data_IF_120366416204
#
_entry.id   IF_120366416204
#
_cell.length_a   1.000
_cell.length_b   1.000
_cell.length_c   1.000
_cell.angle_alpha   90.00
_cell.angle_beta   90.00
_cell.angle_gamma   90.00
#
_symmetry.space_group_name_H-M   'P 1'
#
loop_
_entity.id
_entity.type
_entity.pdbx_description
1 polymer ?
#
# COMPACT_ATOMS: atom_id res chain seq x y z
N UNK A 1 -24.17 10.71 -4.58
CA UNK A 1 -23.94 11.14 -5.53
C UNK A 1 -23.51 9.91 -7.07
N UNK A 2 -23.92 10.38 -8.06
CA UNK A 2 -23.47 9.56 -8.97
C UNK A 2 -22.41 9.10 -9.52
N UNK A 3 -21.93 8.27 -10.09
CA UNK A 3 -20.92 7.81 -10.54
C UNK A 3 -19.82 9.10 -11.01
N UNK A 4 -20.81 9.85 -12.30
CA UNK A 4 -20.13 10.86 -12.86
C UNK A 4 -19.89 11.92 -11.89
N UNK A 5 -20.65 12.23 -11.43
CA UNK A 5 -20.14 13.39 -10.15
C UNK A 5 -19.15 13.18 -9.39
N UNK A 6 -18.63 11.53 -8.97
CA UNK A 6 -17.82 11.86 -8.29
C UNK A 6 -16.55 11.47 -8.97
N UNK A 7 -16.28 11.18 -10.29
CA UNK A 7 -15.33 11.15 -11.36
C UNK A 7 -15.10 12.67 -10.99
N UNK A 8 -16.21 13.68 -11.74
CA UNK A 8 -15.73 15.09 -11.60
C UNK A 8 -14.71 15.86 -10.55
N UNK A 9 -15.70 15.36 -9.50
CA UNK A 9 -15.35 15.56 -8.06
C UNK A 9 -13.98 15.49 -7.69
N UNK A 10 -13.51 14.18 -7.74
CA UNK A 10 -12.21 13.12 -7.89
C UNK A 10 -11.14 14.34 -9.12
N UNK A 11 -11.47 14.35 -10.06
CA UNK A 11 -10.58 15.41 -11.09
C UNK A 11 -10.33 16.70 -10.43
N UNK A 12 -11.41 17.44 -10.07
CA UNK A 12 -11.08 18.98 -9.41
C UNK A 12 -9.93 19.13 -8.51
N UNK A 13 -10.19 17.54 -7.39
CA UNK A 13 -9.53 17.44 -6.13
C UNK A 13 -7.95 17.43 -6.50
N UNK A 14 -7.65 16.51 -7.74
CA UNK A 14 -6.51 16.15 -8.14
C UNK A 14 -5.57 17.07 -8.70
N UNK A 15 -6.67 18.09 -10.08
CA UNK A 15 -5.81 18.76 -10.53
C UNK A 15 -5.62 19.92 -9.31
N UNK A 16 -6.51 20.52 -8.35
CA UNK A 16 -6.73 21.78 -7.33
C UNK A 16 -5.19 21.51 -6.46
N UNK A 17 -5.24 20.42 -6.26
CA UNK A 17 -3.80 19.73 -5.23
C UNK A 17 -2.47 19.48 -5.49
N UNK A 18 -2.79 18.83 -6.53
CA UNK A 18 -1.27 19.04 -7.82
C UNK A 18 -1.21 20.11 -8.76
N UNK A 19 -1.79 21.52 -8.61
CA UNK A 19 -1.47 22.30 -9.57
C UNK A 19 -0.14 23.02 -9.35
N UNK A 20 0.65 22.97 -7.80
CA UNK A 20 2.05 23.25 -8.04
C UNK A 20 2.74 24.47 -7.49
N UNK A 21 1.59 25.71 -7.88
CA UNK A 21 1.64 26.91 -7.92
C UNK A 21 2.21 27.37 -6.67
N UNK A 22 1.95 27.05 -5.54
CA UNK A 22 1.58 27.01 -4.52
C UNK A 22 3.00 26.67 -3.00
N UNK A 23 4.00 26.77 -2.92
CA UNK A 23 5.15 25.92 -2.08
C UNK A 23 4.46 26.18 -0.85
N UNK A 24 5.55 25.66 0.79
CA UNK A 24 5.34 25.17 1.55
C UNK A 24 3.87 26.30 2.44
N UNK A 25 2.86 25.70 2.85
CA UNK A 25 2.04 26.47 2.76
C UNK A 25 1.64 27.48 4.15
N UNK A 26 1.33 28.94 4.21
CA UNK A 26 0.74 29.42 5.45
C UNK A 26 -0.55 28.78 5.93
N UNK A 27 -1.05 28.13 5.65
CA UNK A 27 -2.65 28.17 5.96
C UNK A 27 -3.27 27.06 5.34
N UNK A 28 -3.19 25.39 5.30
CA UNK A 28 -3.99 24.51 4.31
C UNK A 28 -5.28 24.49 4.67
N UNK A 29 -5.85 25.22 5.81
CA UNK A 29 -7.45 25.02 5.67
C UNK A 29 -8.12 26.38 4.68
N UNK A 30 -7.52 26.92 4.27
CA UNK A 30 -7.86 27.81 3.70
C UNK A 30 -7.73 27.72 2.07
N UNK A 31 -6.86 26.77 1.59
CA UNK A 31 -6.50 25.93 0.63
C UNK A 31 -7.74 24.72 0.48
N UNK A 32 -8.12 24.17 1.33
CA UNK A 32 -9.44 23.12 0.93
C UNK A 32 -10.22 23.70 1.36
N UNK A 33 -10.58 25.22 1.64
CA UNK A 33 -12.00 25.75 1.44
C UNK A 33 -12.06 25.91 -0.18
N UNK A 34 -11.12 26.45 -0.35
CA UNK A 34 -11.04 27.15 -2.18
C UNK A 34 -11.33 25.83 -3.47
N UNK A 35 -10.87 24.24 -2.61
CA UNK A 35 -11.27 23.56 -3.52
C UNK A 35 -12.04 22.69 -3.12
N UNK A 36 -13.20 23.19 -2.49
CA UNK A 36 -14.80 22.72 -1.76
C UNK A 36 -15.24 23.65 -2.65
N UNK A 37 -15.07 24.93 -2.33
CA UNK A 37 -15.89 25.75 -3.60
C UNK A 37 -15.68 25.34 -4.96
N UNK A 38 -14.52 24.91 -5.42
CA UNK A 38 -14.74 24.46 -6.57
C UNK A 38 -15.47 23.54 -7.38
N UNK A 39 -15.31 22.14 -6.26
CA UNK A 39 -16.19 21.62 -6.42
C UNK A 39 -18.04 21.52 -6.33
N UNK A 40 -17.63 22.24 -5.34
CA UNK A 40 -19.70 22.95 -5.20
C UNK A 40 -19.92 23.66 -6.66
N UNK A 41 -19.44 24.34 -7.37
CA UNK A 41 -19.24 25.27 -8.29
C UNK A 41 -19.68 24.82 -9.74
N UNK A 42 -18.74 23.62 -9.82
CA UNK A 42 -18.59 22.51 -11.15
C UNK A 42 -19.87 21.43 -11.06
N UNK A 43 -20.38 20.96 -9.65
CA UNK A 43 -21.62 20.07 -9.63
C UNK A 43 -22.53 21.04 -9.86
N UNK A 44 -22.70 21.96 -9.38
CA UNK A 44 -24.17 22.85 -9.79
C UNK A 44 -24.23 23.53 -11.04
N UNK A 45 -23.11 23.84 -12.04
CA UNK A 45 -23.08 24.44 -12.87
C UNK A 45 -23.09 22.74 -14.34
N UNK A 46 -22.50 21.79 -13.83
CA UNK A 46 -22.51 20.84 -15.07
C UNK A 46 -23.35 19.78 -14.93
N UNK A 47 -24.20 19.49 -13.65
CA UNK A 47 -24.75 18.58 -12.67
C UNK A 47 -26.39 19.15 -12.55
N UNK A 48 -26.80 20.45 -12.34
CA UNK A 48 -27.31 20.89 -11.69
C UNK A 48 -27.87 20.77 -10.15
N UNK A 49 -26.52 19.88 -9.56
CA UNK A 49 -26.74 19.33 -8.45
C UNK A 49 -26.40 20.36 -7.28
N UNK A 50 -27.68 20.59 -6.78
CA UNK A 50 -27.77 21.51 -5.21
C UNK A 50 -27.69 20.46 -4.01
N UNK A 51 -25.99 20.32 -3.42
CA UNK A 51 -25.57 19.23 -2.60
C UNK A 51 -24.50 20.58 -1.59
N UNK A 52 -25.20 20.33 -0.03
CA UNK A 52 -24.42 20.72 0.69
C UNK A 52 -23.10 20.36 0.92
N UNK A 53 -22.33 22.03 1.08
CA UNK A 53 -20.59 21.56 1.66
C UNK A 53 -20.05 20.56 2.39
N UNK A 54 -20.75 20.20 3.21
CA UNK A 54 -20.92 19.12 4.50
C UNK A 54 -21.06 18.06 3.51
N UNK A 55 -21.77 17.47 2.84
CA UNK A 55 -21.79 16.46 2.23
C UNK A 55 -20.89 15.98 1.35
N UNK A 56 -20.19 17.11 0.80
CA UNK A 56 -19.00 16.57 -0.03
C UNK A 56 -17.63 16.68 0.68
N UNK A 57 -17.93 17.27 1.84
CA UNK A 57 -16.50 17.18 2.85
C UNK A 57 -16.43 15.54 3.47
N UNK A 58 -18.08 15.24 3.76
CA UNK A 58 -17.81 13.67 4.05
C UNK A 58 -18.02 12.58 2.71
N UNK A 59 -18.27 12.76 1.47
CA UNK A 59 -17.91 12.07 0.62
C UNK A 59 -16.29 12.05 -0.19
N UNK A 60 -15.85 13.69 -0.05
CA UNK A 60 -14.24 13.43 -0.19
C UNK A 60 -13.52 12.74 0.85
N UNK A 61 -13.60 12.57 2.14
CA UNK A 61 -13.12 11.86 3.24
C UNK A 61 -13.54 10.41 2.87
N UNK A 62 -14.31 9.97 2.97
CA UNK A 62 -14.49 8.73 2.06
C UNK A 62 -13.73 7.87 1.09
N UNK A 63 -13.49 9.05 0.01
CA UNK A 63 -12.57 8.57 -0.54
C UNK A 63 -11.09 8.70 -0.31
N UNK A 64 -10.77 9.33 0.28
CA UNK A 64 -9.08 9.55 0.61
C UNK A 64 -9.15 8.19 2.05
N UNK A 65 -9.90 8.04 2.71
CA UNK A 65 -9.95 6.51 3.49
C UNK A 65 -8.95 5.30 2.94
N UNK A 66 -10.51 5.39 1.49
CA UNK A 66 -9.64 3.63 1.15
C UNK A 66 -8.70 3.80 1.00
N UNK A 67 -8.13 5.29 0.09
CA UNK A 67 -6.60 4.98 -0.25
C UNK A 67 -5.59 4.40 1.10
N UNK A 68 -6.08 5.02 2.21
CA UNK A 68 -5.05 5.22 3.11
C UNK A 68 -5.16 3.33 3.40
N UNK A 69 -6.41 3.34 3.73
CA UNK A 69 -6.87 2.31 3.91
C UNK A 69 -6.09 0.49 3.64
N UNK A 70 -6.37 1.04 2.00
CA UNK A 70 -5.13 -0.12 1.44
C UNK A 70 -3.94 0.71 1.49
N UNK A 71 -3.11 1.13 1.84
CA UNK A 71 -2.03 1.36 2.23
C UNK A 71 -1.60 0.84 3.74
N UNK A 72 -2.07 1.42 4.76
CA UNK A 72 -2.50 0.56 5.72
C UNK A 72 -2.44 -0.98 6.09
N UNK A 73 -3.23 -1.39 5.02
CA UNK A 73 -3.18 -3.43 4.42
C UNK A 73 -2.42 -3.70 3.99
N UNK A 74 -1.49 -2.87 3.13
CA UNK A 74 -0.39 -3.48 2.56
C UNK A 74 0.90 -3.21 3.68
N UNK A 75 0.96 -1.85 4.37
CA UNK A 75 2.15 -1.85 5.60
C UNK A 75 1.92 -3.38 6.04
N UNK A 76 0.58 -3.93 6.87
CA UNK A 76 0.35 -4.64 7.76
C UNK A 76 1.21 -6.11 7.35
N UNK A 77 0.48 -6.33 5.82
CA UNK A 77 1.02 -7.40 5.07
C UNK A 77 2.65 -7.64 5.13
N UNK A 78 2.87 -6.40 4.81
CA UNK A 78 5.12 -6.05 4.27
C UNK A 78 5.51 -6.46 6.11
N UNK A 79 4.77 -6.41 6.90
CA UNK A 79 5.27 -5.98 8.33
C UNK A 79 5.42 -7.24 8.26
N UNK A 80 3.98 -8.16 8.77
CA UNK A 80 4.05 -9.31 8.70
C UNK A 80 4.86 -10.34 8.29
N UNK A 81 5.24 -10.30 6.85
CA UNK A 81 6.75 -11.01 6.02
C UNK A 81 7.70 -10.76 6.78
N UNK A 82 7.99 -9.51 7.19
CA UNK A 82 9.34 -9.03 7.76
C UNK A 82 9.70 -9.86 8.87
N UNK A 83 8.50 -9.77 9.59
CA UNK A 83 8.77 -10.41 10.97
C UNK A 83 8.60 -11.92 11.06
N UNK A 84 7.96 -12.89 9.92
CA UNK A 84 8.38 -14.05 9.67
C UNK A 84 9.96 -14.43 9.20
N UNK A 85 10.33 -13.48 8.42
CA UNK A 85 11.97 -13.43 7.60
C UNK A 85 12.74 -13.17 8.95
N UNK A 86 12.65 -12.18 10.10
CA UNK A 86 13.38 -12.09 10.64
C UNK A 86 13.71 -12.87 12.25
N UNK A 87 12.85 -14.11 12.64
CA UNK A 87 12.71 -15.31 13.25
C UNK A 87 13.22 -16.10 12.78
N UNK A 88 13.57 -16.71 11.14
CA UNK A 88 14.23 -17.18 10.17
C UNK A 88 15.48 -17.23 10.20
N UNK A 89 16.02 -16.35 10.42
CA UNK A 89 17.78 -16.00 10.66
C UNK A 89 18.16 -15.83 11.54
N UNK A 90 17.26 -16.33 12.43
CA UNK A 90 18.05 -16.67 14.44
C UNK A 90 17.95 -18.13 14.38
N UNK A 91 18.04 -18.81 13.19
CA UNK A 91 18.70 -20.23 13.17
C UNK A 91 19.62 -20.24 12.64
N UNK A 92 20.30 -18.81 11.97
CA UNK A 92 21.95 -19.66 11.68
C UNK A 92 22.99 -19.99 12.83
N UNK A 93 22.70 -20.39 13.79
CA UNK A 93 23.68 -21.13 14.39
C UNK A 93 23.03 -22.80 14.50
N UNK A 94 22.89 -23.98 13.55
CA UNK A 94 23.22 -24.55 13.64
C UNK A 94 24.05 -25.57 12.66
N UNK A 95 24.88 -25.50 13.31
CA UNK A 95 26.22 -25.68 12.65
C UNK A 95 26.20 -26.82 11.41
N UNK A 96 26.41 -27.26 10.36
CA UNK A 96 26.81 -28.22 9.52
C UNK A 96 27.86 -28.73 9.51
N UNK A 97 28.34 -30.41 10.21
CA UNK A 97 29.40 -30.94 9.87
C UNK A 97 29.39 -32.45 10.49
N UNK A 98 30.16 -33.14 9.94
CA UNK A 98 30.05 -33.72 8.67
C UNK A 98 29.68 -34.83 8.59
N UNK A 99 29.01 -35.08 7.18
CA UNK A 99 29.01 -36.59 6.94
C UNK A 99 30.17 -37.77 6.57
N UNK A 100 30.11 -38.89 6.86
CA UNK A 100 31.78 -39.43 6.99
C UNK A 100 31.87 -40.07 5.82
N UNK A 101 33.61 -40.34 5.61
CA UNK A 101 34.10 -41.02 4.45
C UNK A 101 33.02 -42.38 4.07
N UNK A 102 32.93 -42.43 2.71
CA UNK A 102 32.91 -43.69 2.41
C UNK A 102 33.89 -44.14 1.10
N UNK A 103 34.77 -44.87 1.40
CA UNK A 103 36.27 -45.22 1.03
C UNK A 103 35.93 -45.97 -0.61
N UNK A 104 36.70 -45.40 -1.27
CA UNK A 104 36.77 -46.15 -2.78
C UNK A 104 37.40 -47.46 -2.50
N UNK A 105 36.23 -49.12 -3.70
CA UNK A 105 37.12 -49.61 -4.82
C UNK A 105 38.31 -50.56 -3.95
N UNK A 106 38.23 -51.87 -3.99
CA UNK A 106 38.65 -53.04 -5.07
C UNK A 106 39.49 -53.92 -4.30
N UNK A 107 39.13 -55.12 -5.00
CA UNK A 107 40.30 -55.86 -4.56
C UNK A 107 39.96 -57.42 -3.63
N UNK A 108 39.22 -58.70 -4.49
CA UNK A 108 40.08 -59.82 -4.31
C UNK A 108 39.95 -60.66 -2.77
N UNK A 109 39.56 -62.03 -3.38
CA UNK A 109 40.35 -63.38 -2.30
C UNK A 109 38.88 -64.23 -1.25
N UNK A 110 39.17 -65.06 -2.03
CA UNK A 110 37.87 -66.33 -1.31
C UNK A 110 38.75 -66.98 -0.36
N UNK A 111 37.52 -68.23 -0.62
CA UNK A 111 37.51 -69.60 0.46
C UNK A 111 36.90 -69.34 1.43
N UNK A 112 35.58 -70.40 1.40
CA UNK A 112 35.30 -71.76 1.77
C UNK A 112 35.99 -71.71 3.84
N UNK A 113 34.24 -72.51 3.79
CA UNK A 113 34.67 -73.53 4.85
C UNK A 113 33.96 -73.59 6.03
N UNK A 114 33.03 -74.17 6.12
CA UNK A 114 32.69 -75.21 7.35
C UNK A 114 31.76 -73.85 8.33
#
# INVERSE_FOLDING_TARGET
MSFVEMVEMVDILKRADYDGKHGPYPNPNVRKAKIMAKVVKSLHRNFGVRRSKDQLRKRRSDLKLREQDQYRRIKRVLLKREKRIGTSEDTRDRQPHKEGEFTTTSGCGGRRGL
#
